data_IF_919461350237
#
_entry.id   IF_919461350237
#
_cell.length_a   1.000
_cell.length_b   1.000
_cell.length_c   1.000
_cell.angle_alpha   90.00
_cell.angle_beta   90.00
_cell.angle_gamma   90.00
#
_symmetry.space_group_name_H-M   'P 1'
#
loop_
_entity.id
_entity.type
_entity.pdbx_description
1 polymer ?
#
# COMPACT_ATOMS: atom_id res chain seq x y z
N UNK A 1 14.96 -1.08 17.16
CA UNK A 1 15.52 -2.22 16.73
C UNK A 1 14.56 -2.58 15.43
N UNK A 2 13.60 -3.07 15.86
CA UNK A 2 12.36 -3.23 14.88
C UNK A 2 12.26 -2.73 13.54
N UNK A 3 11.64 -0.93 13.75
CA UNK A 3 11.94 -0.09 12.77
C UNK A 3 12.75 -0.54 11.56
N UNK A 4 14.02 -0.07 12.20
CA UNK A 4 15.32 -0.34 11.39
C UNK A 4 15.89 -1.72 10.72
N UNK A 5 15.05 -2.92 11.25
CA UNK A 5 15.13 -4.19 10.82
C UNK A 5 14.26 -4.13 9.64
N UNK A 6 13.01 -3.30 9.89
CA UNK A 6 12.39 -3.35 8.97
C UNK A 6 12.74 -2.59 7.36
N UNK A 7 13.12 -1.35 7.80
CA UNK A 7 13.84 -0.61 6.35
C UNK A 7 15.04 -1.51 5.89
N UNK A 8 15.84 -1.97 6.61
CA UNK A 8 16.88 -3.16 6.03
C UNK A 8 16.51 -3.94 5.55
N UNK A 9 15.37 -4.53 5.59
CA UNK A 9 14.37 -5.53 4.78
C UNK A 9 13.89 -5.17 3.46
N UNK A 10 13.50 -3.51 3.66
CA UNK A 10 13.51 -3.25 2.01
C UNK A 10 14.92 -2.90 1.28
N UNK A 11 15.51 -2.64 1.77
CA UNK A 11 17.07 -2.52 1.03
C UNK A 11 17.42 -4.02 0.79
N UNK A 12 17.54 -5.02 1.36
CA UNK A 12 17.43 -6.57 1.07
C UNK A 12 16.42 -6.78 -0.10
N UNK A 13 15.17 -6.44 0.18
CA UNK A 13 14.44 -6.64 -1.45
C UNK A 13 14.86 -5.96 -2.46
N UNK A 14 15.68 -4.75 -2.57
CA UNK A 14 15.67 -4.20 -3.76
C UNK A 14 17.24 -5.06 -4.18
N UNK A 15 17.87 -5.54 -3.15
CA UNK A 15 19.28 -5.98 -3.77
C UNK A 15 19.15 -7.42 -4.17
N UNK A 16 18.12 -8.20 -3.74
CA UNK A 16 17.37 -9.30 -4.08
C UNK A 16 16.66 -9.15 -5.63
N UNK A 17 16.11 -8.03 -6.10
CA UNK A 17 15.33 -8.13 -6.85
C UNK A 17 14.20 -8.18 -6.72
N UNK A 18 13.77 -8.43 -5.65
CA UNK A 18 12.02 -8.97 -5.52
C UNK A 18 11.44 -8.00 -6.32
N UNK A 19 10.45 -9.01 -7.03
CA UNK A 19 9.08 -8.96 -7.94
C UNK A 19 8.50 -7.78 -7.49
N UNK A 20 7.47 -7.73 -6.50
CA UNK A 20 6.88 -6.88 -5.93
C UNK A 20 7.33 -5.41 -5.38
N UNK A 21 8.49 -5.78 -5.42
CA UNK A 21 9.11 -3.70 -4.89
C UNK A 21 9.84 -3.65 -6.01
N UNK A 22 10.32 -4.52 -7.45
CA UNK A 22 9.93 -3.65 -8.66
C UNK A 22 8.90 -2.97 -9.05
N UNK A 23 7.68 -3.85 -8.93
CA UNK A 23 6.31 -3.56 -9.33
C UNK A 23 6.02 -1.98 -8.66
N UNK A 24 6.20 -1.95 -7.15
CA UNK A 24 6.24 -1.17 -6.30
C UNK A 24 6.71 0.34 -7.23
N UNK A 25 7.73 -0.08 -7.07
CA UNK A 25 8.58 1.23 -7.59
C UNK A 25 8.15 1.61 -8.91
N UNK A 26 7.85 0.61 -9.45
CA UNK A 26 7.53 0.91 -10.80
C UNK A 26 5.54 2.24 -11.23
N UNK A 27 5.06 1.84 -10.00
CA UNK A 27 4.01 2.23 -10.06
C UNK A 27 3.48 3.80 -9.50
N UNK A 28 4.76 3.80 -8.53
CA UNK A 28 4.76 5.27 -7.60
C UNK A 28 4.50 6.62 -8.73
N UNK A 29 4.78 6.58 -9.83
CA UNK A 29 4.19 7.90 -10.77
C UNK A 29 2.97 7.44 -10.86
N UNK A 30 2.41 6.53 -10.91
CA UNK A 30 0.93 6.39 -11.53
C UNK A 30 -0.08 6.37 -10.46
N UNK A 31 0.73 5.75 -9.16
CA UNK A 31 0.06 5.84 -7.90
C UNK A 31 -0.07 7.41 -7.23
N UNK A 32 0.97 8.07 -7.40
CA UNK A 32 0.92 9.85 -6.93
C UNK A 32 -0.13 10.66 -7.83
N UNK A 33 0.03 10.33 -8.58
CA UNK A 33 -1.03 11.35 -9.97
C UNK A 33 -2.45 10.14 -9.76
N UNK A 34 -2.82 9.17 -9.66
CA UNK A 34 -3.65 8.65 -9.26
C UNK A 34 -4.39 9.10 -7.96
N UNK A 35 -3.66 9.21 -6.45
CA UNK A 35 -4.21 9.45 -5.22
C UNK A 35 -4.41 11.04 -5.02
N UNK A 36 -3.59 12.01 -5.75
CA UNK A 36 -4.13 13.28 -5.92
C UNK A 36 -5.28 14.10 -6.73
N UNK A 37 -5.46 13.21 -8.04
CA UNK A 37 -6.39 13.59 -8.88
C UNK A 37 -7.42 12.73 -8.86
N UNK A 38 -7.60 11.93 -8.34
CA UNK A 38 -8.95 10.59 -8.17
C UNK A 38 -10.14 11.51 -7.89
N UNK A 39 -9.84 12.17 -6.46
CA UNK A 39 -10.87 12.89 -5.79
C UNK A 39 -11.33 13.72 -6.31
N UNK A 40 -10.65 14.95 -7.14
CA UNK A 40 -10.99 15.83 -7.57
C UNK A 40 -11.56 15.63 -8.98
N UNK A 41 -11.11 14.77 -9.61
CA UNK A 41 -12.20 13.83 -11.10
C UNK A 41 -13.33 14.05 -10.53
N UNK A 42 -13.59 12.68 -10.33
CA UNK A 42 -14.72 12.48 -9.46
C UNK A 42 -15.26 13.23 -9.45
N UNK A 43 -15.33 13.84 -8.40
CA UNK A 43 -16.50 15.34 -7.63
C UNK A 43 -16.64 16.06 -9.15
N UNK A 44 -15.42 16.57 -9.36
CA UNK A 44 -15.63 17.78 -10.89
C UNK A 44 -17.01 17.15 -11.70
N UNK A 45 -16.56 15.72 -12.51
CA UNK A 45 -17.38 14.82 -13.14
C UNK A 45 -18.59 14.87 -12.69
N UNK A 46 -19.01 14.43 -11.26
CA UNK A 46 -20.63 14.34 -10.70
C UNK A 46 -21.26 16.02 -11.07
N UNK A 47 -20.46 17.07 -10.17
CA UNK A 47 -21.23 18.37 -10.18
C UNK A 47 -21.43 19.30 -11.78
N UNK A 48 -20.52 18.54 -12.70
CA UNK A 48 -20.90 19.17 -13.99
C UNK A 48 -21.58 17.75 -15.01
N UNK A 49 -22.10 16.90 -14.07
CA UNK A 49 -23.15 15.92 -14.65
C UNK A 49 -22.10 15.14 -16.41
N UNK A 50 -21.41 14.84 -15.80
CA UNK A 50 -19.82 14.88 -16.89
C UNK A 50 -19.74 13.49 -16.58
N UNK A 51 -20.26 12.39 -17.01
CA UNK A 51 -19.81 10.77 -16.63
C UNK A 51 -18.54 10.60 -17.50
N UNK A 52 -17.86 10.69 -18.28
CA UNK A 52 -16.97 10.33 -18.68
C UNK A 52 -15.15 11.28 -18.06
N UNK A 53 -15.43 12.13 -17.60
CA UNK A 53 -14.59 12.86 -16.50
C UNK A 53 -14.56 11.75 -14.96
N UNK A 54 -15.80 11.73 -14.38
CA UNK A 54 -15.90 10.91 -13.59
C UNK A 54 -14.97 9.08 -13.44
N UNK A 55 -15.37 8.57 -14.52
CA UNK A 55 -14.71 7.69 -14.89
C UNK A 55 -12.89 7.61 -15.17
N UNK A 56 -12.73 8.64 -15.94
CA UNK A 56 -11.35 9.07 -15.70
C UNK A 56 -10.83 9.21 -14.10
N UNK A 57 -11.15 9.68 -13.15
CA UNK A 57 -10.94 9.94 -12.20
C UNK A 57 -10.97 8.30 -10.89
N UNK A 58 -12.30 7.29 -11.72
CA UNK A 58 -12.31 6.25 -11.19
C UNK A 58 -11.06 5.56 -11.39
N UNK A 59 -10.90 5.77 -12.91
CA UNK A 59 -9.48 4.81 -13.36
C UNK A 59 -8.32 5.03 -12.34
N UNK A 60 -8.48 6.17 -12.29
CA UNK A 60 -7.47 7.07 -11.67
C UNK A 60 -6.84 6.29 -10.36
N UNK A 61 -7.83 6.29 -9.34
CA UNK A 61 -8.20 5.70 -8.03
C UNK A 61 -7.84 4.50 -8.30
N UNK A 62 -8.23 3.54 -9.26
CA UNK A 62 -8.02 1.95 -9.73
C UNK A 62 -6.62 2.08 -9.39
N UNK A 63 -5.66 3.09 -10.43
CA UNK A 63 -4.22 2.69 -10.32
C UNK A 63 -3.94 2.64 -8.86
N UNK A 64 -4.15 4.23 -7.98
CA UNK A 64 -3.67 4.16 -6.34
C UNK A 64 -3.72 2.78 -5.73
N UNK A 65 -4.82 2.04 -6.02
CA UNK A 65 -5.73 0.94 -5.21
C UNK A 65 -4.65 -0.38 -5.42
N UNK A 66 -4.34 -0.55 -7.03
CA UNK A 66 -3.34 -1.39 -7.53
C UNK A 66 -2.07 -1.29 -6.56
N UNK A 67 -2.03 0.17 -6.68
CA UNK A 67 -0.51 0.56 -5.93
C UNK A 67 -0.55 -0.05 -4.33
N UNK A 68 -1.64 0.25 -4.17
CA UNK A 68 -1.84 -0.74 -2.43
C UNK A 68 -1.63 -1.87 -2.21
N UNK A 69 -2.32 -2.16 -3.43
CA UNK A 69 -2.36 -4.22 -3.50
C UNK A 69 -1.02 -5.14 -3.98
N UNK A 70 -0.26 -3.79 -4.58
CA UNK A 70 1.12 -4.46 -4.84
C UNK A 70 1.95 -3.97 -3.66
N UNK A 71 2.10 -3.19 -2.76
CA UNK A 71 2.69 -2.66 -1.65
C UNK A 71 2.34 -3.84 -0.62
N UNK A 72 1.18 -4.14 0.08
CA UNK A 72 1.31 -5.12 0.68
C UNK A 72 2.13 -6.41 1.10
N UNK A 73 2.50 -7.51 -0.19
CA UNK A 73 3.38 -8.64 0.28
C UNK A 73 4.87 -8.18 0.39
N UNK A 74 5.20 -6.52 -0.18
CA UNK A 74 6.65 -5.74 0.02
C UNK A 74 6.67 -5.47 1.59
N UNK A 75 5.85 -5.09 2.29
CA UNK A 75 5.81 -4.87 3.80
C UNK A 75 5.43 -6.00 4.61
N UNK A 76 4.94 -7.21 4.52
CA UNK A 76 5.15 -8.18 4.89
C UNK A 76 5.97 -8.74 4.69
N UNK A 77 6.85 -9.25 3.60
CA UNK A 77 8.20 -9.58 3.66
C UNK A 77 9.25 -8.71 4.33
N UNK A 78 8.96 -7.49 4.06
CA UNK A 78 10.25 -6.72 5.12
C UNK A 78 9.85 -6.93 6.26
N UNK A 79 8.41 -7.28 7.00
CA UNK A 79 8.49 -7.56 8.69
C UNK A 79 8.90 -9.00 8.95
N UNK A 80 8.54 -9.68 7.81
CA UNK A 80 9.46 -10.77 8.43
C UNK A 80 10.96 -11.31 8.23
N UNK A 81 11.16 -10.07 6.87
CA UNK A 81 12.37 -10.56 7.33
C UNK A 81 13.27 -9.95 8.64
N UNK A 82 12.78 -8.66 8.90
CA UNK A 82 12.99 -8.18 10.38
C UNK A 82 12.61 -8.81 11.56
N UNK A 83 11.68 -9.66 11.57
CA UNK A 83 11.76 -10.26 12.86
C UNK A 83 13.10 -11.79 12.55
N UNK A 84 12.95 -12.11 11.54
CA UNK A 84 13.72 -13.07 11.41
C UNK A 84 15.66 -12.52 11.90
N UNK A 85 16.19 -11.07 11.61
CA UNK A 85 17.05 -10.36 11.70
C UNK A 85 17.12 -9.91 13.56
N UNK A 86 16.04 -9.59 13.77
CA UNK A 86 16.04 -9.63 15.75
C UNK A 86 16.28 -11.00 16.12
N UNK A 87 15.55 -11.68 15.61
CA UNK A 87 15.41 -12.90 16.50
C UNK A 87 17.27 -13.75 16.91
N UNK A 88 17.37 -13.45 15.33
CA UNK A 88 18.97 -14.23 15.00
C UNK A 88 20.22 -13.95 15.35
N UNK A 89 20.00 -11.84 15.23
CA UNK A 89 21.36 -11.08 15.07
C UNK A 89 21.66 -10.91 16.56
N UNK A 90 20.83 -11.56 17.77
CA UNK A 90 21.49 -10.55 19.19
C UNK A 90 20.61 -9.03 19.45
N UNK A 91 20.38 -8.78 18.35
CA UNK A 91 19.91 -7.12 18.32
C UNK A 91 19.16 -6.23 19.67
N UNK A 92 18.12 -6.93 20.47
CA UNK A 92 17.46 -7.71 21.16
C UNK A 92 17.45 -8.55 22.44
N UNK A 93 17.17 -8.26 23.47
CA UNK A 93 17.00 -9.30 24.52
C UNK A 93 15.86 -10.13 23.84
N UNK A 94 15.68 -11.62 24.19
CA UNK A 94 14.69 -12.62 23.69
C UNK A 94 13.44 -12.65 23.88
N UNK A 95 13.84 -12.15 25.42
CA UNK A 95 12.06 -11.60 25.80
C UNK A 95 11.67 -10.32 25.04
N UNK A 96 11.91 -9.42 24.41
CA UNK A 96 11.01 -8.17 24.00
C UNK A 96 10.98 -8.61 22.26
N UNK A 97 11.82 -10.03 21.72
CA UNK A 97 11.50 -10.28 20.17
C UNK A 97 9.87 -10.28 19.94
N UNK A 98 9.17 -10.78 21.39
CA UNK A 98 7.38 -10.94 21.11
C UNK A 98 6.88 -9.52 20.41
N UNK A 99 7.36 -8.44 21.74
CA UNK A 99 6.63 -7.36 21.14
C UNK A 99 7.41 -6.70 20.15
N UNK A 100 8.20 -6.68 19.52
CA UNK A 100 8.90 -6.15 17.87
C UNK A 100 7.64 -6.80 16.95
N UNK A 101 7.50 -8.14 17.51
CA UNK A 101 6.71 -8.99 16.33
C UNK A 101 4.95 -8.26 16.56
N UNK A 102 4.55 -8.07 17.53
CA UNK A 102 3.20 -7.38 17.67
C UNK A 102 3.58 -5.62 17.25
N UNK A 103 4.24 -5.28 17.23
CA UNK A 103 4.67 -3.75 16.85
C UNK A 103 4.67 -3.83 14.35
N UNK A 104 5.52 -4.93 14.93
CA UNK A 104 5.48 -5.26 13.00
C UNK A 104 4.07 -5.74 12.76
N UNK A 105 3.59 -7.03 13.12
CA UNK A 105 1.78 -7.39 12.48
C UNK A 105 1.01 -5.93 12.66
N UNK A 106 1.08 -5.26 13.80
CA UNK A 106 0.11 -3.89 14.16
C UNK A 106 0.18 -3.01 12.34
N UNK A 107 1.68 -3.00 12.36
CA UNK A 107 2.18 -1.76 10.87
C UNK A 107 1.32 -2.39 9.90
N UNK A 108 1.78 -3.90 9.44
CA UNK A 108 1.60 -4.36 8.04
C UNK A 108 -0.28 -4.46 8.22
N UNK A 109 -1.33 -4.95 9.46
CA UNK A 109 -2.43 -5.06 9.47
C UNK A 109 -2.94 -3.23 9.21
N UNK A 110 -2.11 -2.42 9.39
CA UNK A 110 -2.69 -1.05 9.22
C UNK A 110 -2.21 -1.16 7.28
N UNK A 111 -1.81 -1.23 6.72
CA UNK A 111 -1.78 -1.59 5.28
C UNK A 111 -2.85 -2.16 4.78
N UNK A 112 -3.05 -2.97 5.25
CA UNK A 112 -4.20 -4.18 4.75
C UNK A 112 -5.48 -3.35 5.14
N UNK A 113 -5.46 -2.97 6.00
CA UNK A 113 -7.27 -2.46 6.25
C UNK A 113 -6.99 -1.07 5.50
N UNK A 114 -6.00 -0.27 5.19
CA UNK A 114 -5.97 0.89 4.52
C UNK A 114 -6.49 0.40 3.01
N UNK A 115 -5.32 -0.51 2.22
CA UNK A 115 -6.32 -1.23 0.80
C UNK A 115 -7.36 -2.04 1.10
N UNK A 116 -8.09 -2.43 2.24
CA UNK A 116 -9.02 -3.08 2.15
C UNK A 116 -10.46 -1.39 1.71
N UNK A 117 -10.21 -0.82 2.57
CA UNK A 117 -10.81 0.69 2.37
C UNK A 117 -10.79 1.13 1.46
N UNK A 118 -9.94 1.33 0.26
CA UNK A 118 -9.25 1.70 -0.71
C UNK A 118 -10.40 1.02 -1.84
N UNK A 119 -10.08 -0.62 -1.63
CA UNK A 119 -11.12 -1.23 -2.60
C UNK A 119 -12.80 -0.95 -2.32
N UNK A 120 -13.02 -1.06 -1.14
CA UNK A 120 -14.19 -0.19 -1.17
C UNK A 120 -15.06 0.31 -1.53
N UNK A 121 -13.66 1.56 -1.21
CA UNK A 121 -14.08 3.13 -1.75
C UNK A 121 -14.42 3.27 -3.55
N UNK A 122 -13.18 2.61 -4.02
CA UNK A 122 -13.18 2.31 -5.57
C UNK A 122 -14.54 1.43 -5.95
N UNK A 123 -14.99 0.55 -5.74
CA UNK A 123 -16.71 -0.33 -5.60
C UNK A 123 -17.53 1.03 -5.54
N UNK A 124 -17.47 1.72 -4.46
CA UNK A 124 -18.17 2.95 -4.15
C UNK A 124 -18.31 3.63 -5.78
N UNK A 125 -17.50 4.14 -5.52
CA UNK A 125 -17.39 5.10 -6.95
C UNK A 125 -17.89 4.65 -8.17
N UNK A 126 -16.82 3.11 -8.64
CA UNK A 126 -17.42 2.61 -9.93
C UNK A 126 -19.24 2.53 -9.46
N UNK A 127 -20.06 2.40 -8.89
CA UNK A 127 -21.50 2.01 -8.69
C UNK A 127 -21.83 3.78 -8.77
N UNK A 128 -21.11 4.69 -8.19
CA UNK A 128 -21.98 6.15 -8.52
C UNK A 128 -21.97 6.29 -10.03
N UNK A 129 -20.70 6.27 -10.04
CA UNK A 129 -20.43 6.83 -12.18
C UNK A 129 -21.30 5.84 -12.87
N UNK A 130 -21.66 4.79 -12.72
CA UNK A 130 -23.36 4.01 -13.32
C UNK A 130 -24.54 4.37 -13.20
N UNK A 131 -24.78 5.41 -12.63
CA UNK A 131 -26.12 5.95 -11.74
C UNK A 131 -26.53 7.03 -13.21
N UNK A 132 -26.01 7.60 -13.69
CA UNK A 132 -25.63 9.07 -14.66
C UNK A 132 -25.28 7.96 -16.41
#
# INVERSE_FOLDING_TARGET
AGVACHEAGHAVQHAQGYAPARFRIALVPGANIGSNMAFPLILLGIFLNFAELAWVGVAMFGAAVLFQLVTLPVEFDASRRALAALSQGGMVPADQVGGAREVLTAAAMTYLAAALVSVLQLLYFVGLARRD
#
